data_IF_787510005331
#
_entry.id   IF_787510005331
#
_cell.length_a   1.000
_cell.length_b   1.000
_cell.length_c   1.000
_cell.angle_alpha   90.00
_cell.angle_beta   90.00
_cell.angle_gamma   90.00
#
_symmetry.space_group_name_H-M   'P 1'
#
loop_
_entity.id
_entity.type
_entity.pdbx_description
1 polymer ?
#
# COMPACT_ATOMS: atom_id res chain seq x y z
N UNK A 1 5.10 2.38 -2.05
CA UNK A 1 6.69 3.58 -2.43
C UNK A 1 5.90 5.34 -1.96
N UNK A 2 6.92 5.88 -2.07
CA UNK A 2 6.58 7.50 -1.78
C UNK A 2 6.79 8.06 -2.82
N UNK A 3 5.73 9.43 -2.87
CA UNK A 3 5.93 10.51 -3.95
C UNK A 3 6.88 11.12 -4.20
N UNK A 4 7.96 11.45 -3.18
CA UNK A 4 9.19 12.23 -3.32
C UNK A 4 10.15 10.53 -3.24
N UNK A 5 10.02 9.78 -3.87
CA UNK A 5 11.08 8.44 -3.87
C UNK A 5 12.46 8.75 -5.11
N UNK A 6 13.14 9.09 -4.53
CA UNK A 6 14.29 9.94 -5.76
C UNK A 6 14.97 8.21 -6.41
N UNK A 7 15.23 7.57 -5.91
CA UNK A 7 15.12 6.64 -6.69
C UNK A 7 14.79 5.07 -6.93
N UNK A 8 13.54 5.11 -6.81
CA UNK A 8 12.30 4.52 -7.51
C UNK A 8 10.92 4.96 -7.56
N UNK A 9 11.12 5.84 -8.52
CA UNK A 9 9.67 7.02 -8.61
C UNK A 9 7.91 5.90 -8.50
N UNK A 10 7.29 6.73 -7.86
CA UNK A 10 6.28 6.35 -7.35
C UNK A 10 5.32 5.90 -8.56
N UNK A 11 5.56 6.28 -10.42
CA UNK A 11 4.97 5.95 -11.33
C UNK A 11 5.16 4.66 -11.88
N UNK A 12 6.68 4.07 -11.93
CA UNK A 12 6.98 2.96 -11.84
C UNK A 12 6.20 1.37 -11.21
N UNK A 13 5.75 1.51 -9.93
CA UNK A 13 4.95 0.73 -9.22
C UNK A 13 3.16 1.09 -9.74
N UNK A 14 3.00 1.78 -10.30
CA UNK A 14 1.98 2.55 -10.54
C UNK A 14 1.16 1.81 -11.97
N UNK A 15 2.23 2.40 -12.54
CA UNK A 15 2.05 1.47 -13.99
C UNK A 15 2.17 0.10 -13.95
N UNK A 16 2.88 -0.57 -13.34
CA UNK A 16 2.57 -1.80 -13.17
C UNK A 16 1.53 -2.63 -12.29
N UNK A 17 0.80 -1.86 -11.43
CA UNK A 17 -0.45 -2.25 -10.79
C UNK A 17 -1.93 -1.95 -11.61
N UNK A 18 -1.37 -1.12 -12.52
CA UNK A 18 -2.46 -0.81 -13.91
C UNK A 18 -2.79 -2.19 -14.96
N UNK A 19 -0.92 -2.47 -14.94
CA UNK A 19 -1.19 -3.94 -15.82
C UNK A 19 -1.59 -5.20 -15.67
N UNK A 20 -1.41 -5.71 -13.87
CA UNK A 20 -1.95 -6.17 -13.16
C UNK A 20 -3.58 -6.70 -12.92
N UNK A 21 -4.17 -5.14 -12.91
CA UNK A 21 -5.66 -4.76 -13.03
C UNK A 21 -6.12 -4.98 -14.23
N UNK A 22 -5.22 -4.51 -15.39
CA UNK A 22 -5.83 -4.94 -16.47
C UNK A 22 -5.79 -7.07 -16.61
N UNK A 23 -5.14 -7.43 -16.46
CA UNK A 23 -4.85 -9.05 -16.85
C UNK A 23 -4.89 -9.71 -15.26
N UNK A 24 -6.05 -9.20 -14.35
CA UNK A 24 -6.08 -10.06 -13.42
C UNK A 24 -7.63 -10.92 -13.78
N UNK A 25 -7.83 -12.05 -13.29
CA UNK A 25 -8.27 -12.87 -13.15
C UNK A 25 -9.35 -13.35 -12.34
N UNK A 26 -8.90 -12.96 -11.13
CA UNK A 26 -9.69 -13.43 -9.93
C UNK A 26 -10.29 -12.34 -9.09
N UNK A 27 -11.37 -12.10 -7.84
CA UNK A 27 -12.25 -10.87 -7.28
C UNK A 27 -11.01 -10.50 -5.94
N UNK A 28 -10.05 -10.94 -6.22
CA UNK A 28 -8.91 -10.90 -4.81
C UNK A 28 -8.35 -8.84 -4.78
N UNK A 29 -8.16 -8.47 -3.45
CA UNK A 29 -8.07 -7.09 -3.95
C UNK A 29 -6.87 -6.68 -4.26
N UNK A 30 -6.70 -6.00 -5.03
CA UNK A 30 -5.58 -5.44 -5.83
C UNK A 30 -4.91 -3.83 -5.35
N UNK A 31 -4.22 -3.75 -4.92
CA UNK A 31 -4.36 -2.10 -4.25
C UNK A 31 -2.70 -1.63 -4.46
N UNK A 32 -2.67 -0.67 -4.54
CA UNK A 32 -1.37 -0.19 -4.55
C UNK A 32 -1.42 1.43 -3.51
N UNK A 33 -1.20 1.62 -2.63
CA UNK A 33 -0.28 2.48 -1.58
C UNK A 33 1.01 3.51 -1.81
N UNK A 34 0.41 4.85 -2.10
CA UNK A 34 1.94 5.34 -2.19
C UNK A 34 1.39 6.58 -0.94
N UNK A 35 2.35 6.82 -0.30
CA UNK A 35 2.79 7.57 0.69
C UNK A 35 3.19 9.03 0.45
N UNK A 36 2.16 10.09 -0.03
CA UNK A 36 2.44 11.30 -0.38
C UNK A 36 3.50 12.22 -0.17
N UNK A 37 4.03 11.87 1.03
CA UNK A 37 5.09 12.71 2.04
C UNK A 37 6.23 12.58 2.21
N UNK A 38 6.23 10.83 1.64
CA UNK A 38 7.69 10.50 1.90
C UNK A 38 8.71 9.77 0.82
N UNK A 39 9.57 9.71 0.72
CA UNK A 39 11.01 9.38 0.10
C UNK A 39 10.91 8.03 0.09
N UNK A 40 12.28 7.43 -0.46
CA UNK A 40 12.88 5.90 -0.45
C UNK A 40 12.88 5.06 0.69
N UNK A 41 13.25 6.05 1.76
CA UNK A 41 13.48 5.48 3.16
C UNK A 41 11.81 5.60 4.22
N UNK A 42 10.84 6.17 3.33
CA UNK A 42 9.21 6.33 3.97
C UNK A 42 9.54 7.70 4.82
N UNK A 43 8.47 7.65 5.62
CA UNK A 43 8.42 8.90 6.50
C UNK A 43 9.38 9.09 7.57
N UNK A 44 10.44 10.02 7.41
CA UNK A 44 11.20 10.49 8.51
C UNK A 44 10.17 10.88 10.09
N UNK A 45 11.06 10.34 10.78
CA UNK A 45 10.38 10.53 12.45
C UNK A 45 10.16 8.95 13.46
N UNK A 46 10.36 9.22 14.70
CA UNK A 46 10.43 7.75 14.90
C UNK A 46 8.86 6.96 15.01
N UNK A 47 7.93 7.78 15.05
CA UNK A 47 6.85 7.01 15.22
C UNK A 47 5.98 7.18 14.31
N UNK A 48 6.66 7.55 12.67
CA UNK A 48 5.61 7.12 11.08
C UNK A 48 5.93 6.16 10.57
N UNK A 49 6.76 5.43 10.32
CA UNK A 49 7.07 4.31 10.25
C UNK A 49 5.95 3.38 11.18
N UNK A 50 5.51 3.33 12.47
CA UNK A 50 4.59 2.46 12.72
C UNK A 50 3.06 2.72 12.53
N UNK A 51 2.96 3.97 11.46
CA UNK A 51 1.66 4.07 10.77
C UNK A 51 1.49 3.50 9.59
N UNK A 52 2.91 3.07 9.10
CA UNK A 52 3.06 2.15 7.78
C UNK A 52 3.09 0.41 8.24
N UNK A 53 3.49 0.75 9.37
CA UNK A 53 3.60 -0.78 9.73
C UNK A 53 1.75 -1.18 10.32
N UNK A 54 1.26 -0.30 10.64
CA UNK A 54 -0.12 -0.42 11.57
C UNK A 54 -0.74 -0.93 10.26
N UNK A 55 -1.02 0.12 9.08
CA UNK A 55 -1.84 -0.02 7.79
C UNK A 55 -1.53 -1.79 7.27
N UNK A 56 -0.22 -1.75 6.87
CA UNK A 56 0.35 -3.08 6.72
C UNK A 56 -0.58 -4.44 7.19
N UNK A 57 -0.10 -4.38 8.95
CA UNK A 57 -0.94 -5.67 9.54
C UNK A 57 -2.53 -5.70 9.54
N UNK A 58 -3.16 -4.32 9.14
CA UNK A 58 -4.26 -4.03 9.11
C UNK A 58 -5.18 -4.99 8.40
N UNK A 59 -4.53 -4.66 6.97
CA UNK A 59 -4.76 -5.30 5.78
C UNK A 59 -4.77 -6.67 5.33
N UNK A 60 -3.29 -7.18 6.16
CA UNK A 60 -3.29 -8.68 6.23
C UNK A 60 -4.42 -9.13 7.00
N UNK A 61 -4.56 -8.61 8.25
CA UNK A 61 -5.61 -9.13 9.12
C UNK A 61 -7.32 -9.07 9.02
N UNK A 62 -7.42 -7.94 7.86
CA UNK A 62 -8.34 -7.89 6.78
C UNK A 62 -8.56 -9.05 6.29
N UNK A 63 -7.72 -9.56 5.21
CA UNK A 63 -7.42 -10.51 4.27
C UNK A 63 -7.73 -11.90 4.90
N UNK A 64 -7.20 -11.93 6.08
CA UNK A 64 -7.55 -13.25 6.82
C UNK A 64 -9.25 -13.55 7.32
N UNK A 65 -9.60 -12.05 7.58
CA UNK A 65 -11.03 -12.36 8.15
C UNK A 65 -11.00 -11.82 9.82
N UNK A 66 -9.67 -11.93 10.27
CA UNK A 66 -9.77 -11.28 11.68
C UNK A 66 -9.89 -9.82 11.87
N UNK A 67 -9.71 -9.06 10.96
CA UNK A 67 -10.22 -7.56 11.49
C UNK A 67 -11.34 -7.23 11.79
N UNK A 68 -11.67 -7.03 13.45
CA UNK A 68 -12.73 -6.94 14.10
C UNK A 68 -13.69 -5.67 13.64
N UNK A 69 -13.30 -5.11 12.67
CA UNK A 69 -14.34 -4.33 11.97
C UNK A 69 -15.00 -4.72 10.82
N UNK A 70 -16.23 -5.03 10.03
CA UNK A 70 -16.60 -5.33 9.34
C UNK A 70 -16.37 -3.85 8.51
N UNK A 71 -15.22 -3.99 7.18
CA UNK A 71 -15.45 -2.95 6.02
C UNK A 71 -16.76 -2.96 5.01
N UNK A 72 -17.51 -2.43 5.02
CA UNK A 72 -18.87 -1.71 4.44
C UNK A 72 -18.12 -1.60 2.91
N UNK A 73 -18.47 -2.68 2.28
CA UNK A 73 -17.74 -2.22 0.62
C UNK A 73 -18.58 -1.27 -0.29
#
# INVERSE_FOLDING_TARGET
TGLHDSQVQYWEPAKWVAKLRELKTDNNPLLLHTNMDAGHGGQSGRFRAYKEIAMEYAFLLDLDGKAGVKVEQ
#
